data_IF_233876556030
#
_entry.id   IF_233876556030
#
_cell.length_a   1.000
_cell.length_b   1.000
_cell.length_c   1.000
_cell.angle_alpha   90.00
_cell.angle_beta   90.00
_cell.angle_gamma   90.00
#
_symmetry.space_group_name_H-M   'P 1'
#
loop_
_entity.id
_entity.type
_entity.pdbx_description
1 polymer ?
#
# COMPACT_ATOMS: atom_id res chain seq x y z
N UNK A 1 23.13 -2.33 -19.88
CA UNK A 1 21.35 -3.00 -20.70
C UNK A 1 20.68 -2.73 -19.85
N UNK A 2 19.55 -2.08 -19.67
CA UNK A 2 18.41 -1.67 -18.92
C UNK A 2 17.46 -2.96 -19.14
N UNK A 3 16.63 -3.23 -17.85
CA UNK A 3 15.68 -4.49 -17.80
C UNK A 3 15.06 -4.73 -19.07
N UNK A 4 14.14 -5.83 -19.46
CA UNK A 4 13.80 -6.11 -20.83
C UNK A 4 12.45 -6.61 -20.34
N UNK A 5 11.11 -6.99 -20.71
CA UNK A 5 9.85 -7.72 -20.24
C UNK A 5 9.92 -8.93 -20.01
N UNK A 6 11.38 -9.76 -20.03
CA UNK A 6 11.67 -10.95 -19.70
C UNK A 6 12.25 -11.06 -18.79
N UNK A 7 13.37 -10.06 -18.29
CA UNK A 7 14.01 -9.95 -17.27
C UNK A 7 13.10 -9.49 -15.26
N UNK A 8 11.78 -9.00 -16.06
CA UNK A 8 10.60 -8.14 -15.17
C UNK A 8 9.59 -9.54 -15.24
N UNK A 9 9.52 -10.20 -15.99
CA UNK A 9 8.23 -11.50 -15.93
C UNK A 9 9.10 -12.38 -14.67
N UNK A 10 10.15 -12.78 -14.99
CA UNK A 10 11.01 -13.61 -14.60
C UNK A 10 11.12 -13.14 -12.77
N UNK A 11 11.35 -12.17 -12.45
CA UNK A 11 11.05 -11.26 -11.24
C UNK A 11 10.13 -11.40 -10.56
N UNK A 12 8.69 -11.35 -11.53
CA UNK A 12 7.49 -11.44 -11.03
C UNK A 12 7.67 -12.64 -10.49
N UNK A 13 7.55 -13.75 -11.31
CA UNK A 13 7.14 -15.53 -10.61
C UNK A 13 8.13 -15.70 -9.42
N UNK A 14 9.49 -15.16 -9.91
CA UNK A 14 10.19 -15.12 -7.93
C UNK A 14 9.69 -14.28 -7.06
N UNK A 15 8.93 -13.21 -7.41
CA UNK A 15 8.04 -12.67 -6.35
C UNK A 15 7.16 -13.27 -5.59
N UNK A 16 6.31 -14.03 -6.16
CA UNK A 16 5.13 -14.68 -6.12
C UNK A 16 5.66 -16.57 -5.31
N UNK A 17 6.75 -16.59 -5.84
CA UNK A 17 7.33 -17.63 -4.40
C UNK A 17 7.54 -17.26 -3.47
N UNK A 18 8.49 -16.38 -3.34
CA UNK A 18 9.17 -15.15 -1.85
C UNK A 18 7.83 -15.09 -1.32
N UNK A 19 6.62 -14.30 -1.85
CA UNK A 19 5.88 -14.01 -0.85
C UNK A 19 4.95 -15.19 -0.58
N UNK A 20 4.92 -16.77 -1.22
CA UNK A 20 4.11 -17.65 -0.02
C UNK A 20 4.86 -18.53 0.40
N UNK A 21 6.13 -18.25 0.41
CA UNK A 21 7.29 -18.39 1.41
C UNK A 21 7.65 -17.73 2.34
N UNK A 22 7.19 -17.02 2.77
CA UNK A 22 7.47 -15.92 3.97
C UNK A 22 6.51 -16.64 4.98
N UNK A 23 7.49 -16.82 6.48
CA UNK A 23 7.08 -17.33 7.76
C UNK A 23 7.54 -16.92 8.56
N UNK A 24 6.97 -16.27 9.56
CA UNK A 24 7.18 -16.00 11.11
C UNK A 24 7.97 -16.51 11.79
N UNK A 25 9.33 -16.32 12.00
CA UNK A 25 10.30 -16.88 12.82
C UNK A 25 10.79 -16.97 13.82
N UNK A 26 9.80 -16.25 14.87
CA UNK A 26 9.47 -16.03 16.58
C UNK A 26 10.60 -14.79 16.77
N UNK A 27 11.20 -14.18 15.99
CA UNK A 27 12.02 -13.01 16.73
C UNK A 27 11.20 -11.52 16.87
N UNK A 28 10.14 -11.45 16.47
CA UNK A 28 9.19 -10.20 16.56
C UNK A 28 7.78 -10.60 17.57
N UNK A 29 7.76 -9.91 18.61
CA UNK A 29 6.87 -10.13 19.56
C UNK A 29 5.53 -8.91 19.73
N UNK A 30 4.46 -9.14 18.60
CA UNK A 30 4.13 -8.36 18.30
C UNK A 30 2.53 -9.00 18.36
N UNK A 31 1.80 -8.70 20.20
CA UNK A 31 0.15 -9.44 20.26
C UNK A 31 -0.64 -8.73 19.49
N UNK A 32 -1.37 -9.29 18.88
CA UNK A 32 -3.32 -9.19 18.96
C UNK A 32 -3.99 -8.26 19.84
N UNK A 33 -4.81 -7.75 19.67
CA UNK A 33 -5.81 -6.56 20.58
C UNK A 33 -6.02 -7.81 21.72
N UNK A 34 -6.41 -8.90 21.01
CA UNK A 34 -7.07 -10.06 22.49
C UNK A 34 -5.81 -10.58 22.86
N UNK A 35 -4.04 -9.95 23.15
CA UNK A 35 -3.48 -11.00 23.35
C UNK A 35 -2.75 -12.11 22.83
N UNK A 36 -3.16 -12.27 21.32
CA UNK A 36 -3.08 -13.69 20.78
C UNK A 36 -1.75 -13.30 20.05
N UNK A 37 -1.07 -14.36 19.93
CA UNK A 37 0.26 -13.70 19.09
C UNK A 37 -0.10 -13.11 17.22
N UNK A 38 0.64 -12.00 16.95
CA UNK A 38 0.49 -11.81 15.94
C UNK A 38 1.49 -11.69 14.95
N UNK A 39 1.00 -12.47 13.44
CA UNK A 39 2.10 -13.01 12.84
C UNK A 39 1.44 -11.81 11.22
N UNK A 40 2.72 -11.42 11.31
CA UNK A 40 2.89 -10.01 10.29
C UNK A 40 3.82 -10.28 9.37
N UNK A 41 4.37 -11.77 9.03
CA UNK A 41 5.27 -12.24 8.34
C UNK A 41 4.86 -13.25 7.56
N UNK A 42 4.16 -14.50 8.05
CA UNK A 42 3.61 -15.27 7.16
C UNK A 42 2.70 -15.43 5.96
N UNK A 43 2.56 -15.97 5.10
CA UNK A 43 1.33 -15.75 4.22
C UNK A 43 -0.01 -15.92 4.61
N UNK A 44 0.13 -16.79 5.19
CA UNK A 44 -1.21 -17.53 6.18
C UNK A 44 -1.94 -16.82 6.97
N UNK A 45 -1.41 -15.41 7.37
CA UNK A 45 -2.24 -14.68 8.34
C UNK A 45 -2.67 -13.60 7.83
N UNK A 46 -3.85 -13.13 8.88
CA UNK A 46 -5.28 -12.12 8.10
C UNK A 46 -4.57 -10.97 9.08
N UNK A 47 -3.74 -9.85 8.60
CA UNK A 47 -3.14 -8.91 8.52
C UNK A 47 -2.69 -7.85 7.92
N UNK A 48 -2.47 -6.58 7.83
CA UNK A 48 -2.38 -6.03 7.06
C UNK A 48 -1.13 -6.07 5.89
N UNK A 49 -0.40 -6.80 5.94
CA UNK A 49 1.25 -7.03 5.26
C UNK A 49 0.81 -8.13 4.08
N UNK A 50 -0.25 -8.94 4.59
CA UNK A 50 -1.13 -9.88 3.81
C UNK A 50 -2.23 -9.80 3.09
N UNK A 51 -2.94 -7.93 3.90
CA UNK A 51 -4.13 -7.59 3.55
C UNK A 51 -2.77 -7.10 1.87
N UNK A 52 -2.00 -6.25 1.97
CA UNK A 52 -1.40 -5.63 0.46
C UNK A 52 -0.71 -6.55 -0.26
N UNK A 53 0.25 -7.67 0.27
CA UNK A 53 0.29 -9.00 -0.27
C UNK A 53 -0.88 -9.69 -1.53
N UNK A 54 -2.01 -9.96 -1.01
CA UNK A 54 -2.92 -10.34 -1.36
C UNK A 54 -3.14 -9.19 -2.79
N UNK A 55 -3.43 -8.14 -2.21
CA UNK A 55 -3.73 -6.53 -3.59
C UNK A 55 -2.83 -6.94 -4.78
N UNK A 56 -1.31 -7.02 -4.20
CA UNK A 56 0.01 -7.64 -5.26
C UNK A 56 -0.86 -8.34 -6.35
N UNK A 57 -0.85 -9.83 -5.66
CA UNK A 57 -1.39 -10.96 -6.54
C UNK A 57 -2.54 -11.01 -7.59
N UNK A 58 -3.69 -10.37 -6.79
CA UNK A 58 -4.64 -10.03 -7.37
C UNK A 58 -4.50 -9.48 -8.74
N UNK A 59 -4.06 -7.98 -8.53
CA UNK A 59 -3.34 -7.21 -9.47
C UNK A 59 -2.29 -7.55 -10.51
N UNK A 60 -1.61 -8.80 -10.60
CA UNK A 60 -1.05 -9.31 -10.89
C UNK A 60 -1.23 -10.63 -11.78
N UNK A 61 -2.86 -10.96 -11.75
CA UNK A 61 -3.72 -12.00 -11.51
C UNK A 61 -4.72 -11.46 -13.31
N UNK A 62 -4.47 -10.32 -12.57
CA UNK A 62 -5.77 -9.01 -13.53
C UNK A 62 -4.75 -8.65 -14.72
N UNK A 63 -3.46 -8.80 -14.41
CA UNK A 63 -2.41 -8.35 -15.96
C UNK A 63 -2.27 -9.43 -16.38
N UNK A 64 -2.41 -10.69 -15.95
CA UNK A 64 -1.33 -11.92 -16.81
C UNK A 64 -2.26 -12.71 -16.77
N UNK A 65 -3.88 -12.68 -16.67
CA UNK A 65 -4.53 -14.05 -16.68
C UNK A 65 -4.48 -15.21 -15.45
N UNK A 66 -3.47 -15.54 -15.18
CA UNK A 66 -2.99 -16.45 -14.56
C UNK A 66 -3.66 -17.09 -13.35
N UNK A 67 -4.32 -18.28 -14.02
CA UNK A 67 -5.53 -19.12 -13.13
C UNK A 67 -5.03 -19.42 -12.00
N UNK A 68 -3.85 -19.68 -11.81
CA UNK A 68 -2.98 -20.32 -10.80
C UNK A 68 -2.89 -19.37 -9.27
N UNK A 69 -2.39 -18.26 -9.74
CA UNK A 69 -2.61 -16.77 -9.17
C UNK A 69 -3.90 -16.82 -8.33
N UNK A 70 -5.02 -17.09 -9.16
CA UNK A 70 -6.64 -16.87 -8.88
C UNK A 70 -6.99 -18.15 -7.91
N UNK A 71 -6.49 -19.03 -8.02
CA UNK A 71 -6.61 -20.25 -7.25
C UNK A 71 -6.27 -20.03 -5.60
N UNK A 72 -4.69 -19.63 -5.98
CA UNK A 72 -3.91 -19.25 -4.85
C UNK A 72 -5.11 -18.29 -3.95
N UNK A 73 -5.25 -17.33 -4.62
CA UNK A 73 -6.10 -16.35 -3.43
C UNK A 73 -7.33 -16.82 -3.07
N UNK A 74 -7.62 -17.05 -4.19
CA UNK A 74 -9.33 -17.22 -3.41
C UNK A 74 -9.13 -18.97 -2.39
N UNK A 75 -8.40 -19.84 -2.47
CA UNK A 75 -8.05 -20.84 -1.38
C UNK A 75 -7.95 -19.95 -0.01
N UNK A 76 -6.81 -19.03 -0.16
CA UNK A 76 -6.72 -18.18 0.93
C UNK A 76 -7.92 -17.74 1.42
N UNK A 77 -8.67 -16.93 0.83
CA UNK A 77 -9.54 -16.55 1.34
C UNK A 77 -10.62 -17.47 2.25
N UNK A 78 -11.26 -18.62 1.24
CA UNK A 78 -12.16 -19.58 1.96
C UNK A 78 -11.63 -20.23 3.35
N UNK A 79 -10.12 -20.21 3.02
CA UNK A 79 -9.56 -21.01 4.91
C UNK A 79 -9.47 -19.97 5.94
N UNK A 80 -9.28 -18.86 5.21
CA UNK A 80 -9.18 -17.34 6.46
C UNK A 80 -10.80 -17.21 6.93
N UNK A 81 -12.00 -17.23 6.18
CA UNK A 81 -13.21 -17.23 6.36
C UNK A 81 -13.37 -18.12 7.01
N UNK A 82 -13.14 -19.35 6.77
CA UNK A 82 -13.38 -20.25 7.48
C UNK A 82 -13.18 -20.60 8.79
N UNK A 83 -11.72 -20.43 9.18
CA UNK A 83 -11.24 -20.04 10.41
C UNK A 83 -11.74 -19.15 11.44
N UNK A 84 -12.36 -18.04 11.38
CA UNK A 84 -12.73 -16.77 11.66
C UNK A 84 -12.13 -16.03 11.55
N UNK A 85 -13.18 -14.83 11.32
CA UNK A 85 -12.31 -13.19 10.60
C UNK A 85 -11.71 -12.30 12.18
N UNK A 86 -10.71 -12.10 11.98
CA UNK A 86 -10.21 -11.36 13.19
C UNK A 86 -11.26 -10.27 14.10
N UNK A 87 -10.70 -9.81 14.80
CA UNK A 87 -11.44 -7.96 15.12
C UNK A 87 -11.36 -7.04 14.27
N UNK A 88 -12.14 -5.94 14.29
CA UNK A 88 -11.95 -5.13 13.03
C UNK A 88 -11.27 -4.25 13.68
N UNK A 89 -10.16 -3.67 12.83
CA UNK A 89 -9.06 -2.82 13.00
C UNK A 89 -8.86 -2.19 11.68
N UNK A 90 -7.79 -0.91 11.50
CA UNK A 90 -7.61 -0.81 10.77
C UNK A 90 -6.44 -1.47 9.59
N UNK A 91 -5.69 -2.17 10.40
CA UNK A 91 -4.90 -3.00 9.82
C UNK A 91 -5.94 -4.28 9.06
N UNK A 92 -6.25 -5.32 9.73
CA UNK A 92 -7.60 -6.59 9.74
C UNK A 92 -8.09 -5.87 8.50
N UNK A 93 -8.47 -4.70 8.18
CA UNK A 93 -9.31 -4.37 6.97
C UNK A 93 -9.07 -4.51 5.38
N UNK A 94 -7.33 -4.45 5.51
CA UNK A 94 -6.84 -4.27 4.47
C UNK A 94 -6.77 -5.46 3.72
N UNK A 95 -6.80 -6.75 3.79
CA UNK A 95 -6.96 -7.65 2.83
C UNK A 95 -8.27 -8.17 2.11
N UNK A 96 -9.21 -6.80 2.66
CA UNK A 96 -10.65 -6.58 2.52
C UNK A 96 -10.10 -5.76 0.88
N UNK A 97 -9.46 -5.09 0.51
CA UNK A 97 -9.05 -4.18 -0.44
C UNK A 97 -8.30 -5.48 -1.96
N UNK A 98 -8.18 -6.52 -1.61
CA UNK A 98 -7.89 -7.04 -2.75
C UNK A 98 -9.49 -7.88 -3.02
N UNK A 99 -10.44 -8.71 -1.62
CA UNK A 99 -11.36 -9.59 -1.70
C UNK A 99 -12.37 -8.45 -2.65
N UNK A 100 -12.38 -7.33 -2.72
CA UNK A 100 -13.35 -6.61 -3.25
C UNK A 100 -12.92 -6.48 -4.61
N UNK A 101 -11.93 -6.17 -5.21
CA UNK A 101 -11.38 -6.45 -6.36
C UNK A 101 -11.56 -7.69 -6.97
N UNK A 102 -11.32 -8.87 -6.44
CA UNK A 102 -11.38 -9.82 -6.61
C UNK A 102 -13.15 -10.47 -7.06
N UNK A 103 -13.79 -9.93 -6.07
CA UNK A 103 -15.20 -9.87 -6.16
C UNK A 103 -16.04 -9.31 -7.38
N UNK A 104 -15.61 -7.32 -7.89
CA UNK A 104 -15.56 -6.98 -8.81
C UNK A 104 -15.61 -7.37 -9.96
N UNK A 105 -14.60 -8.47 -10.30
CA UNK A 105 -14.24 -8.95 -11.27
C UNK A 105 -15.25 -10.67 -11.78
N UNK A 106 -15.01 -11.53 -10.31
CA UNK A 106 -15.80 -12.54 -10.61
C UNK A 106 -16.88 -12.56 -10.38
N UNK A 107 -17.69 -11.87 -9.86
CA UNK A 107 -19.20 -11.87 -9.16
C UNK A 107 -19.81 -12.79 -8.20
N UNK A 108 -18.32 -13.58 -7.58
CA UNK A 108 -18.69 -14.49 -7.17
C UNK A 108 -19.27 -14.52 -5.82
N UNK A 109 -21.00 -15.44 -5.62
CA UNK A 109 -21.77 -14.74 -4.64
C UNK A 109 -21.04 -15.19 -3.24
N UNK A 110 -19.82 -15.89 -2.93
CA UNK A 110 -19.64 -16.44 -1.61
C UNK A 110 -18.78 -15.45 -0.96
N UNK A 111 -18.14 -14.42 -1.97
CA UNK A 111 -17.98 -12.81 -1.04
C UNK A 111 -18.42 -11.70 -1.01
N UNK A 112 -19.59 -12.25 -1.43
CA UNK A 112 -20.48 -10.70 -0.91
C UNK A 112 -21.11 -10.35 0.27
N UNK A 113 -21.62 -11.70 0.91
CA UNK A 113 -21.87 -11.22 2.66
C UNK A 113 -20.78 -10.96 3.56
N UNK A 114 -19.13 -11.77 3.12
CA UNK A 114 -18.71 -11.01 3.71
C UNK A 114 -17.78 -9.44 3.51
N UNK A 115 -17.77 -8.92 2.11
CA UNK A 115 -17.55 -7.65 1.76
C UNK A 115 -19.14 -6.59 2.56
N UNK A 116 -19.94 -7.13 2.72
CA UNK A 116 -21.35 -6.36 3.10
C UNK A 116 -21.23 -5.94 4.24
N UNK A 117 -21.06 -7.72 5.31
CA UNK A 117 -21.15 -7.41 6.35
C UNK A 117 -19.44 -6.69 7.10
N UNK A 118 -18.47 -6.50 6.82
CA UNK A 118 -17.05 -5.67 6.70
C UNK A 118 -17.61 -4.43 6.82
N UNK A 119 -18.17 -3.80 5.14
CA UNK A 119 -17.84 -2.51 4.73
C UNK A 119 -19.22 -1.93 5.83
N UNK A 120 -20.06 -2.33 6.36
CA UNK A 120 -21.10 -2.05 7.48
C UNK A 120 -20.59 -1.73 9.06
N UNK A 121 -19.28 -2.73 9.29
CA UNK A 121 -19.15 -3.11 10.78
C UNK A 121 -18.20 -2.00 10.30
N UNK A 122 -16.91 -1.52 9.22
CA UNK A 122 -15.91 -0.47 8.77
C UNK A 122 -17.14 1.08 9.04
N UNK A 123 -17.91 1.37 8.73
CA UNK A 123 -18.81 2.28 8.81
C UNK A 123 -19.39 2.33 9.88
N UNK A 124 -19.89 1.58 10.59
CA UNK A 124 -20.34 1.61 12.04
C UNK A 124 -19.42 1.50 13.11
N UNK A 125 -18.56 1.22 13.29
CA UNK A 125 -17.59 0.76 14.30
C UNK A 125 -16.62 1.23 14.38
N UNK A 126 -15.40 1.49 13.70
CA UNK A 126 -14.58 1.97 13.61
C UNK A 126 -14.41 3.47 13.95
N UNK A 127 -13.92 3.69 15.44
CA UNK A 127 -13.39 4.96 16.04
C UNK A 127 -13.28 6.32 14.78
N UNK A 128 -13.39 7.37 15.24
CA UNK A 128 -13.23 8.60 14.04
C UNK A 128 -13.04 9.84 14.96
N UNK A 129 -12.25 10.62 14.56
CA UNK A 129 -11.67 11.49 14.74
C UNK A 129 -12.77 13.05 14.67
N UNK A 130 -12.04 13.82 15.39
CA UNK A 130 -13.91 15.25 15.64
C UNK A 130 -13.72 15.72 14.12
N UNK A 131 -13.36 15.25 13.22
CA UNK A 131 -13.38 15.82 11.75
C UNK A 131 -14.01 14.22 11.08
N UNK A 132 -14.26 13.33 11.67
CA UNK A 132 -14.59 12.03 11.17
C UNK A 132 -13.88 11.17 10.24
N UNK A 133 -12.10 11.53 10.48
CA UNK A 133 -11.40 10.69 10.20
C UNK A 133 -11.26 9.71 10.58
N UNK A 134 -10.87 7.87 10.17
CA UNK A 134 -11.03 6.83 11.13
C UNK A 134 -9.72 6.78 11.63
N UNK A 135 -9.82 6.60 13.11
CA UNK A 135 -8.97 6.54 13.74
C UNK A 135 -8.29 5.57 13.73
N UNK A 136 -6.81 5.67 13.55
CA UNK A 136 -5.81 4.64 13.49
C UNK A 136 -5.91 3.34 14.62
N UNK A 137 -6.56 2.66 15.07
CA UNK A 137 -6.40 1.99 15.90
C UNK A 137 -5.74 0.51 14.78
N UNK A 138 -4.73 0.04 15.99
CA UNK A 138 -3.59 -1.05 15.37
C UNK A 138 -4.37 -1.99 15.81
N UNK A 139 -3.98 -3.43 15.76
CA UNK A 139 -3.61 -4.69 16.41
C UNK A 139 -3.39 -4.58 17.79
N UNK A 140 -2.23 -3.71 17.91
CA UNK A 140 -1.84 -3.89 19.97
C UNK A 140 -2.52 -2.91 20.27
N UNK A 141 -2.86 -1.75 19.86
CA UNK A 141 -2.98 -0.61 20.16
C UNK A 141 -4.42 0.76 19.76
N UNK A 142 -5.00 1.08 21.16
CA UNK A 142 -5.77 2.21 20.37
C UNK A 142 -5.60 3.55 20.68
N UNK A 143 -5.16 4.18 19.08
CA UNK A 143 -4.89 5.72 19.01
C UNK A 143 -5.76 6.08 18.95
N UNK A 144 -6.03 6.72 19.97
CA UNK A 144 -7.29 7.50 20.26
C UNK A 144 -6.88 9.04 19.17
N UNK A 145 -8.21 9.89 18.79
CA UNK A 145 -7.73 10.76 17.72
C UNK A 145 -6.33 10.77 16.96
N UNK A 146 -6.06 9.53 16.59
CA UNK A 146 -4.79 9.87 15.60
C UNK A 146 -5.23 9.81 13.91
N UNK A 147 -4.93 10.40 13.16
CA UNK A 147 -4.64 10.07 11.52
C UNK A 147 -3.40 9.52 11.46
N UNK A 148 -3.06 8.26 10.60
CA UNK A 148 -1.86 7.95 10.19
C UNK A 148 -2.05 7.44 8.57
N UNK A 149 -1.30 8.01 7.66
CA UNK A 149 -1.39 7.74 6.00
C UNK A 149 -1.65 6.77 5.53
N UNK A 150 -1.34 5.08 6.47
CA UNK A 150 -1.39 4.12 5.96
C UNK A 150 -3.32 3.91 6.07
N UNK A 151 -3.95 4.70 6.92
CA UNK A 151 -5.51 4.59 6.79
C UNK A 151 -5.79 4.34 5.28
N UNK A 152 -5.66 5.31 4.53
CA UNK A 152 -6.02 5.42 3.17
C UNK A 152 -5.95 4.35 2.75
N UNK A 153 -4.74 3.61 2.41
CA UNK A 153 -4.48 1.90 1.56
C UNK A 153 -5.25 0.90 2.35
N UNK A 154 -5.09 0.91 3.94
CA UNK A 154 -5.73 0.08 4.53
C UNK A 154 -7.55 -0.21 4.54
N UNK A 155 -7.93 1.08 4.67
CA UNK A 155 -9.28 1.36 4.91
C UNK A 155 -9.72 1.60 3.76
N UNK A 156 -9.60 2.77 3.32
CA UNK A 156 -10.25 3.98 2.36
C UNK A 156 -10.29 3.36 1.05
N UNK A 157 -9.39 2.55 0.35
CA UNK A 157 -9.28 2.15 -1.26
C UNK A 157 -10.14 0.82 -0.98
N UNK A 158 -10.31 -0.03 0.10
CA UNK A 158 -11.50 -0.77 0.13
C UNK A 158 -12.61 -0.47 0.20
N UNK A 159 -13.17 1.30 1.01
CA UNK A 159 -14.92 1.39 0.89
C UNK A 159 -15.01 1.89 -0.71
N UNK A 160 -13.80 2.30 -1.35
CA UNK A 160 -13.94 3.23 -2.48
C UNK A 160 -14.31 2.13 -3.66
N UNK A 161 -13.39 1.17 -3.70
CA UNK A 161 -13.23 -0.41 -4.86
C UNK A 161 -14.74 -1.04 -4.49
N UNK A 162 -14.93 -1.47 -3.15
CA UNK A 162 -16.13 -2.06 -3.43
C UNK A 162 -16.90 -1.40 -3.34
N UNK A 163 -17.47 -0.07 -2.75
CA UNK A 163 -18.52 0.79 -3.11
C UNK A 163 -19.02 1.08 -4.35
N UNK A 164 -17.77 1.13 -5.35
CA UNK A 164 -18.23 1.19 -6.70
C UNK A 164 -18.50 0.07 -7.40
N UNK A 165 -18.04 -1.20 -7.52
CA UNK A 165 -18.48 -2.34 -7.60
C UNK A 165 -19.76 -2.99 -7.26
N UNK A 166 -20.46 -2.43 -5.72
CA UNK A 166 -21.68 -2.88 -5.02
C UNK A 166 -22.53 -1.99 -5.42
N UNK A 167 -22.46 -0.37 -5.98
CA UNK A 167 -22.88 0.49 -6.04
C UNK A 167 -23.48 1.65 -5.01
N UNK A 168 -23.08 0.71 -3.61
CA UNK A 168 -23.01 1.66 -2.42
C UNK A 168 -22.54 2.74 -2.19
N UNK A 169 -22.74 4.15 -2.54
CA UNK A 169 -22.20 5.22 -2.82
C UNK A 169 -22.01 6.00 -1.60
N UNK A 170 -22.51 5.64 -0.64
CA UNK A 170 -22.03 6.22 0.47
C UNK A 170 -20.49 5.79 1.25
N UNK A 171 -20.27 4.54 0.73
CA UNK A 171 -18.91 3.57 0.73
C UNK A 171 -17.30 4.83 -0.33
N UNK A 172 -18.17 5.01 -1.03
CA UNK A 172 -17.31 5.99 -1.79
C UNK A 172 -16.93 7.54 -1.39
N UNK A 173 -18.49 7.96 -1.15
CA UNK A 173 -18.42 9.34 -0.36
C UNK A 173 -17.61 9.09 1.14
N UNK A 174 -17.69 8.25 1.57
CA UNK A 174 -16.55 7.97 2.88
C UNK A 174 -15.26 7.62 2.80
N UNK A 175 -14.40 7.06 1.54
CA UNK A 175 -13.48 7.26 0.84
C UNK A 175 -12.78 8.25 0.55
N UNK A 176 -13.94 9.32 -0.37
CA UNK A 176 -13.43 10.44 -0.66
C UNK A 176 -13.14 11.24 0.64
N UNK A 177 -13.87 11.39 1.35
CA UNK A 177 -13.71 11.64 2.76
C UNK A 177 -12.33 11.92 2.94
N UNK A 178 -12.04 10.39 3.97
CA UNK A 178 -10.75 10.02 3.98
C UNK A 178 -9.98 10.50 4.03
N UNK A 179 -10.17 10.47 2.21
CA UNK A 179 -8.27 11.30 1.56
C UNK A 179 -8.39 12.16 1.60
N UNK A 180 -9.58 13.09 1.57
CA UNK A 180 -9.66 14.67 2.23
C UNK A 180 -9.01 15.47 3.35
N UNK A 181 -9.53 14.40 4.14
CA UNK A 181 -8.95 14.76 5.71
C UNK A 181 -7.79 14.53 6.13
N UNK A 182 -7.43 13.36 5.37
CA UNK A 182 -5.75 12.48 5.83
C UNK A 182 -4.86 14.00 5.03
N UNK A 183 -5.64 14.73 3.87
CA UNK A 183 -4.79 15.23 3.05
C UNK A 183 -4.57 16.76 3.91
N UNK A 184 -5.91 17.31 4.43
CA UNK A 184 -5.97 18.56 5.22
C UNK A 184 -4.62 18.35 7.04
N UNK A 185 -4.29 17.08 7.39
CA UNK A 185 -3.69 17.34 8.03
C UNK A 185 -2.38 16.57 8.01
N UNK A 186 -2.09 15.69 7.33
CA UNK A 186 -0.92 15.01 6.72
C UNK A 186 -0.33 15.73 5.50
N UNK A 187 -0.42 16.26 4.57
CA UNK A 187 -0.23 17.13 3.43
C UNK A 187 1.28 18.66 4.19
N UNK A 188 1.92 18.13 3.97
CA UNK A 188 3.26 19.22 4.68
C UNK A 188 3.39 20.03 3.31
N UNK A 189 2.44 21.37 3.05
CA UNK A 189 2.55 22.30 2.36
C UNK A 189 3.93 23.43 1.94
N UNK A 190 4.56 22.78 2.87
CA UNK A 190 5.93 23.41 2.77
C UNK A 190 7.07 22.38 2.03
N UNK A 191 6.85 21.35 1.73
CA UNK A 191 7.86 20.24 1.12
C UNK A 191 7.11 19.59 -0.14
N UNK A 192 5.28 19.54 0.29
CA UNK A 192 5.04 19.03 -0.73
C UNK A 192 4.65 17.14 -0.35
N UNK A 193 5.08 16.77 0.75
CA UNK A 193 5.71 15.48 1.70
C UNK A 193 4.37 15.29 2.56
N UNK A 194 3.96 14.42 2.73
CA UNK A 194 3.43 14.00 3.84
C UNK A 194 4.03 13.53 5.09
N UNK A 195 3.20 13.91 6.27
CA UNK A 195 3.74 13.31 7.60
C UNK A 195 3.13 12.39 7.48
N UNK A 196 3.68 11.00 8.96
CA UNK A 196 3.46 10.06 8.95
C UNK A 196 2.17 10.06 9.59
N UNK A 197 1.80 10.92 10.54
CA UNK A 197 0.91 11.18 11.50
C UNK A 197 0.39 12.40 12.42
N UNK A 198 -0.87 12.33 12.34
CA UNK A 198 -1.46 13.46 13.05
C UNK A 198 -2.40 13.06 14.14
N UNK A 199 -2.33 13.56 15.75
CA UNK A 199 -3.16 13.98 16.62
C UNK A 199 -3.85 15.25 17.03
N UNK A 200 -5.08 15.29 17.22
CA UNK A 200 -5.74 15.89 17.53
C UNK A 200 -6.06 16.59 19.25
N UNK A 201 -5.04 15.49 19.86
CA UNK A 201 -4.64 15.66 21.60
C UNK A 201 -3.52 16.35 21.05
N UNK A 202 -2.91 17.94 21.70
CA UNK A 202 -2.11 19.01 21.54
C UNK A 202 -2.24 18.79 19.93
N UNK A 203 -2.95 18.42 18.92
CA UNK A 203 -2.34 19.41 17.41
C UNK A 203 -1.15 19.42 16.47
N UNK A 204 -0.61 18.10 16.95
CA UNK A 204 0.60 18.44 16.37
C UNK A 204 0.87 17.12 15.03
N UNK A 205 2.26 16.79 14.51
CA UNK A 205 2.75 15.84 13.46
C UNK A 205 3.47 14.99 14.17
N UNK A 206 2.93 14.44 15.85
CA UNK A 206 4.18 13.58 15.99
C UNK A 206 5.85 14.39 16.11
N UNK A 207 6.67 13.58 15.81
CA UNK A 207 8.56 13.65 15.23
C UNK A 207 8.21 14.31 13.55
N UNK A 208 7.04 14.96 13.06
CA UNK A 208 7.35 15.65 11.66
C UNK A 208 7.85 14.56 10.76
N UNK A 209 7.78 13.40 11.19
CA UNK A 209 8.45 12.19 9.96
C UNK A 209 7.88 12.43 8.82
N UNK A 210 8.68 12.40 8.04
CA UNK A 210 8.41 12.29 6.63
C UNK A 210 9.12 10.93 6.07
N UNK A 211 8.16 9.68 6.56
CA UNK A 211 8.59 8.84 6.35
C UNK A 211 7.92 7.79 4.89
N UNK A 212 9.41 7.65 4.44
CA UNK A 212 8.98 7.09 3.09
C UNK A 212 7.63 6.09 2.28
N UNK A 213 7.76 4.89 3.45
CA UNK A 213 6.61 4.29 3.45
C UNK A 213 5.00 4.82 3.23
N UNK A 214 5.17 5.53 4.17
CA UNK A 214 3.73 5.79 4.75
C UNK A 214 3.44 7.22 3.28
N UNK A 215 4.74 7.85 3.12
CA UNK A 215 4.60 8.78 1.56
C UNK A 215 4.55 7.54 0.37
N UNK A 216 4.63 6.52 0.06
CA UNK A 216 4.36 5.72 -0.97
C UNK A 216 3.10 5.13 -0.85
N UNK A 217 2.63 4.88 0.50
CA UNK A 217 0.56 4.46 0.43
C UNK A 217 -0.17 5.60 0.31
N UNK A 218 0.37 6.56 0.16
CA UNK A 218 -0.18 7.86 -0.36
C UNK A 218 -0.11 8.08 -1.88
N UNK A 219 0.93 7.87 -2.49
CA UNK A 219 1.22 8.26 -3.74
C UNK A 219 0.28 7.01 -4.55
N UNK A 220 0.68 5.45 -4.21
CA UNK A 220 -0.04 4.63 -4.79
C UNK A 220 -1.68 4.24 -4.33
N UNK A 221 -2.35 5.43 -3.05
CA UNK A 221 -3.38 5.11 -3.02
C UNK A 221 -4.40 6.22 -3.57
N UNK A 222 -3.74 7.33 -3.92
CA UNK A 222 -4.50 8.57 -4.77
C UNK A 222 -4.62 7.96 -6.14
N UNK A 223 -3.48 7.27 -6.99
CA UNK A 223 -3.42 6.76 -8.33
C UNK A 223 -4.53 5.54 -8.14
N UNK A 224 -4.33 4.53 -6.95
CA UNK A 224 -5.76 3.05 -7.13
C UNK A 224 -6.71 3.75 -6.79
N UNK A 225 -7.28 5.09 -5.76
CA UNK A 225 -8.52 5.43 -5.65
C UNK A 225 -8.97 5.86 -6.79
N UNK A 226 -8.42 7.13 -7.77
CA UNK A 226 -8.48 7.34 -8.85
C UNK A 226 -8.99 6.52 -10.26
N UNK A 227 -8.29 5.08 -10.01
CA UNK A 227 -8.59 3.80 -10.91
C UNK A 227 -10.44 2.99 -10.46
N UNK A 228 -10.23 2.94 -9.14
CA UNK A 228 -11.10 1.74 -8.22
C UNK A 228 -12.30 2.54 -7.99
N UNK A 229 -12.74 3.96 -8.00
CA UNK A 229 -14.16 4.51 -7.87
C UNK A 229 -14.01 5.99 -8.74
N UNK A 230 -15.33 6.32 -8.96
CA UNK A 230 -15.75 7.66 -9.42
C UNK A 230 -15.63 8.40 -8.69
N UNK A 231 -15.32 9.80 -8.31
CA UNK A 231 -14.91 10.69 -7.49
C UNK A 231 -15.63 12.15 -8.16
N UNK A 232 -16.27 12.82 -7.43
CA UNK A 232 -16.69 13.78 -7.72
C UNK A 232 -15.44 14.80 -8.24
N UNK A 233 -15.65 15.52 -9.44
CA UNK A 233 -14.65 16.09 -10.51
C UNK A 233 -13.87 17.27 -9.96
N UNK A 234 -14.44 18.09 -8.51
CA UNK A 234 -13.84 19.25 -7.34
C UNK A 234 -12.85 18.31 -6.58
N UNK A 235 -13.03 17.29 -6.27
CA UNK A 235 -12.68 16.16 -5.41
C UNK A 235 -11.21 15.67 -6.02
N UNK A 236 -11.24 15.26 -7.20
CA UNK A 236 -10.36 14.23 -7.88
C UNK A 236 -9.43 15.69 -8.31
N UNK A 237 -9.87 16.56 -8.88
CA UNK A 237 -9.02 17.40 -9.04
C UNK A 237 -7.77 18.02 -7.72
N UNK A 238 -8.52 18.11 -6.70
CA UNK A 238 -7.94 18.45 -5.60
C UNK A 238 -7.06 17.65 -5.46
N UNK A 239 -7.82 16.47 -5.02
CA UNK A 239 -6.38 15.09 -5.39
C UNK A 239 -5.62 14.83 -5.76
N UNK A 240 -5.81 15.39 -6.91
CA UNK A 240 -4.73 14.93 -7.92
C UNK A 240 -3.35 16.21 -7.91
N UNK A 241 -4.01 17.63 -7.33
CA UNK A 241 -2.96 18.90 -6.87
C UNK A 241 -2.38 18.07 -5.89
N UNK A 242 -2.62 17.32 -4.86
CA UNK A 242 -1.99 16.75 -3.86
C UNK A 242 -1.04 15.55 -4.22
N UNK A 243 -1.31 15.32 -5.14
CA UNK A 243 -0.84 13.58 -5.55
C UNK A 243 0.60 14.96 -6.70
N UNK A 244 0.31 15.80 -7.42
CA UNK A 244 1.57 15.97 -8.48
C UNK A 244 2.37 16.83 -7.17
N UNK A 245 2.18 17.43 -6.33
CA UNK A 245 2.93 18.15 -5.42
C UNK A 245 3.49 17.51 -4.72
N UNK A 246 3.32 16.46 -4.32
CA UNK A 246 4.04 15.12 -3.11
C UNK A 246 4.92 14.04 -4.25
N UNK A 247 4.55 14.06 -5.75
CA UNK A 247 5.65 13.59 -7.04
C UNK A 247 6.73 14.64 -7.10
N UNK A 248 6.30 15.53 -7.32
CA UNK A 248 7.72 16.77 -7.60
C UNK A 248 8.77 16.77 -6.23
N UNK A 249 8.30 16.72 -5.58
CA UNK A 249 9.17 16.48 -3.44
C UNK A 249 9.79 15.09 -4.02
N UNK A 250 9.30 13.72 -4.39
CA UNK A 250 9.73 12.78 -4.65
C UNK A 250 10.81 12.26 -5.48
N UNK A 251 10.40 13.42 -6.70
CA UNK A 251 11.85 13.58 -8.06
C UNK A 251 12.92 13.86 -7.23
N UNK A 252 12.94 15.22 -6.38
CA UNK A 252 14.00 15.82 -6.14
C UNK A 252 14.82 14.70 -5.11
N UNK A 253 14.51 14.06 -4.12
CA UNK A 253 14.84 13.27 -3.68
C UNK A 253 15.10 11.77 -3.68
N UNK A 254 15.16 11.60 -4.70
CA UNK A 254 15.41 10.18 -5.68
C UNK A 254 17.19 10.11 -5.28
N UNK A 255 17.67 9.09 -4.50
CA UNK A 255 19.35 8.69 -4.12
C UNK A 255 19.78 8.34 -5.44
N UNK A 256 21.02 8.84 -5.74
CA UNK A 256 21.80 8.17 -6.72
C UNK A 256 22.26 6.90 -7.04
N UNK A 257 21.45 6.12 -6.68
CA UNK A 257 21.12 4.20 -6.89
C UNK A 257 19.60 4.48 -7.55
N UNK A 258 19.00 5.51 -7.03
CA UNK A 258 17.37 5.14 -7.94
C UNK A 258 16.25 4.84 -6.63
N UNK A 259 17.25 5.04 -5.41
CA UNK A 259 16.03 4.62 -4.36
C UNK A 259 15.18 6.42 -3.52
N UNK A 260 14.52 5.51 -2.30
CA UNK A 260 14.14 6.64 -1.55
C UNK A 260 14.79 5.91 0.16
N UNK A 261 15.19 7.28 0.74
CA UNK A 261 15.57 6.80 2.17
C UNK A 261 14.55 6.95 2.97
N UNK A 262 14.37 6.00 3.98
CA UNK A 262 13.08 6.01 4.95
C UNK A 262 12.42 6.77 5.64
N UNK A 263 13.79 8.06 5.88
CA UNK A 263 13.48 9.43 6.17
C UNK A 263 13.92 10.01 4.67
N UNK A 264 12.54 10.90 3.82
CA UNK A 264 12.60 11.26 2.53
C UNK A 264 14.09 12.70 2.62
N UNK A 265 13.77 13.38 3.70
CA UNK A 265 14.50 14.56 3.75
C UNK A 265 15.35 14.33 4.40
N UNK A 266 16.20 13.16 5.00
CA UNK A 266 17.09 13.09 5.70
C UNK A 266 18.04 12.21 5.18
N UNK A 267 19.24 12.49 4.69
CA UNK A 267 20.43 11.71 3.67
C UNK A 267 20.75 11.17 4.22
N UNK A 268 21.01 10.82 5.94
CA UNK A 268 21.28 9.76 7.17
C UNK A 268 20.87 8.85 6.99
N UNK A 269 19.79 8.94 6.94
CA UNK A 269 18.81 7.42 6.76
C UNK A 269 19.52 6.58 5.41
N UNK A 270 18.63 4.96 6.17
CA UNK A 270 19.24 4.51 4.70
C UNK A 270 17.75 4.37 4.01
N UNK A 271 18.50 3.43 2.65
CA UNK A 271 17.46 3.32 1.77
C UNK A 271 16.46 2.14 1.74
N UNK A 272 15.44 2.60 1.18
CA UNK A 272 14.05 1.40 1.85
C UNK A 272 13.24 1.12 0.49
N UNK A 273 13.02 -0.13 0.39
CA UNK A 273 13.29 -1.13 -1.04
C UNK A 273 11.24 -0.94 -1.01
N UNK A 274 10.60 -0.73 0.18
CA UNK A 274 8.94 -1.15 0.17
C UNK A 274 8.70 -0.02 -0.27
N UNK A 275 9.42 1.45 0.12
CA UNK A 275 9.15 2.35 -0.09
C UNK A 275 9.21 2.85 -1.62
N UNK A 276 10.57 2.48 -1.79
CA UNK A 276 10.91 2.50 -3.11
C UNK A 276 10.16 1.93 -3.99
N UNK A 277 9.53 0.54 -4.00
CA UNK A 277 8.67 -0.11 -4.99
C UNK A 277 7.32 0.48 -4.97
N UNK A 278 6.61 1.26 -4.17
CA UNK A 278 5.29 1.60 -4.08
C UNK A 278 5.96 2.99 -4.81
N UNK A 279 6.86 4.14 -4.85
CA UNK A 279 6.78 4.97 -5.27
C UNK A 279 7.07 4.99 -6.98
N UNK A 280 7.55 4.04 -6.86
CA UNK A 280 7.92 3.60 -8.04
C UNK A 280 6.73 3.12 -9.28
N UNK A 281 6.03 2.11 -8.51
CA UNK A 281 4.44 2.10 -8.77
C UNK A 281 4.00 3.38 -9.43
N UNK A 282 3.89 4.10 -8.41
CA UNK A 282 3.07 5.54 -8.53
C UNK A 282 3.39 6.40 -9.65
N UNK A 283 4.74 6.22 -9.73
CA UNK A 283 5.28 7.51 -11.10
C UNK A 283 5.35 6.42 -12.29
N UNK A 284 5.44 5.24 -12.11
CA UNK A 284 5.31 4.92 -13.34
C UNK A 284 3.54 4.31 -14.07
N UNK A 285 2.70 4.45 -13.29
CA UNK A 285 1.07 4.66 -13.20
C UNK A 285 0.40 5.54 -13.66
N UNK A 286 1.06 6.82 -12.58
CA UNK A 286 0.85 8.15 -13.05
C UNK A 286 1.13 8.98 -14.29
N UNK A 287 2.44 8.13 -14.90
CA UNK A 287 2.87 8.47 -16.25
C UNK A 287 1.82 7.81 -17.76
N UNK A 288 1.54 6.57 -17.43
CA UNK A 288 0.62 5.65 -17.94
C UNK A 288 -1.30 6.47 -17.91
N UNK A 289 -1.59 6.98 -16.85
CA UNK A 289 -2.58 7.57 -16.85
C UNK A 289 -2.36 8.83 -17.11
N UNK A 290 -1.38 9.36 -17.96
CA UNK A 290 -1.13 11.25 -18.79
C UNK A 290 -0.93 12.15 -17.31
N UNK A 291 -0.93 11.82 -15.96
CA UNK A 291 -0.74 12.77 -15.14
C UNK A 291 0.68 13.30 -14.74
N UNK A 292 1.88 11.99 -15.21
CA UNK A 292 3.33 12.11 -15.27
C UNK A 292 3.54 13.08 -16.36
N UNK A 293 5.10 13.56 -16.02
CA UNK A 293 6.11 13.84 -17.11
C UNK A 293 6.84 12.57 -17.39
N UNK A 294 7.71 12.78 -18.20
CA UNK A 294 8.45 11.65 -18.74
C UNK A 294 9.51 11.58 -17.52
N UNK A 295 9.58 12.64 -16.72
CA UNK A 295 10.87 12.49 -15.56
C UNK A 295 9.75 11.67 -14.87
N UNK A 296 8.65 11.43 -14.45
CA UNK A 296 7.70 10.37 -13.92
C UNK A 296 8.34 8.47 -14.25
N UNK A 297 8.21 8.28 -15.30
CA UNK A 297 8.71 7.21 -16.18
C UNK A 297 9.93 6.88 -15.78
N UNK A 298 11.00 7.81 -15.91
CA UNK A 298 12.26 7.69 -16.10
C UNK A 298 12.65 7.59 -14.20
N UNK A 299 12.09 8.24 -13.46
CA UNK A 299 12.54 7.75 -12.09
C UNK A 299 11.65 6.66 -11.45
N UNK A 300 10.11 6.31 -11.75
CA UNK A 300 9.37 4.94 -12.05
C UNK A 300 10.81 3.82 -12.15
N UNK A 301 11.17 3.82 -13.32
CA UNK A 301 12.06 2.90 -14.01
C UNK A 301 13.56 2.81 -13.35
N UNK A 302 14.47 3.59 -12.71
CA UNK A 302 15.76 3.63 -12.26
C UNK A 302 14.89 2.66 -10.71
N UNK A 303 13.71 3.10 -10.13
CA UNK A 303 13.51 2.30 -8.65
C UNK A 303 12.95 1.41 -9.35
N UNK A 304 12.40 0.81 -10.42
CA UNK A 304 12.17 -0.98 -11.20
C UNK A 304 13.74 -1.52 -10.87
N UNK A 305 14.57 -0.61 -11.14
CA UNK A 305 16.24 -1.45 -11.26
C UNK A 305 16.19 -2.15 -9.71
N UNK A 306 16.42 -0.83 -9.13
CA UNK A 306 16.47 -0.84 -7.17
C UNK A 306 15.45 -2.01 -6.98
N UNK A 307 14.64 -1.91 -7.15
CA UNK A 307 13.80 -2.97 -6.64
C UNK A 307 14.19 -4.24 -7.13
N UNK A 308 14.59 -4.47 -8.47
CA UNK A 308 14.84 -6.15 -9.09
C UNK A 308 16.22 -6.21 -8.32
N UNK A 309 17.12 -5.46 -8.26
CA UNK A 309 18.53 -6.01 -7.31
C UNK A 309 18.15 -6.07 -6.30
N UNK A 310 17.58 -5.78 -5.51
CA UNK A 310 16.96 -6.51 -3.85
C UNK A 310 16.11 -7.56 -4.21
N UNK A 311 15.82 -8.13 -5.08
CA UNK A 311 15.04 -9.39 -4.81
C UNK A 311 15.92 -10.79 -4.57
N UNK A 312 16.23 -11.69 -3.85
CA UNK A 312 16.94 -12.70 -4.21
C UNK A 312 16.10 -13.72 -4.43
N UNK A 313 17.51 -14.76 -4.48
CA UNK A 313 17.40 -16.08 -4.97
C UNK A 313 16.07 -16.78 -4.90
N UNK A 314 15.77 -16.37 -3.29
CA UNK A 314 13.71 -16.89 -2.79
C UNK A 314 12.99 -16.44 -3.82
N UNK A 315 13.07 -15.34 -4.27
CA UNK A 315 12.18 -14.36 -4.19
C UNK A 315 11.90 -13.45 -3.36
N UNK A 316 12.66 -13.04 -2.23
CA UNK A 316 12.63 -12.29 -1.03
C UNK A 316 12.65 -11.26 -1.98
N UNK A 317 12.45 -9.60 -1.03
CA UNK A 317 12.60 -8.58 -1.31
C UNK A 317 13.64 -8.26 0.23
N UNK A 318 14.66 -7.81 0.00
CA UNK A 318 15.77 -7.41 0.64
C UNK A 318 15.08 -5.58 1.26
N UNK A 319 16.01 -5.53 2.39
CA UNK A 319 16.20 -4.02 2.85
C UNK A 319 14.68 -3.52 3.20
N UNK A 320 13.43 -3.99 3.36
CA UNK A 320 12.59 -3.85 3.56
C UNK A 320 12.23 -3.13 5.10
N UNK A 321 12.23 -1.54 5.32
CA UNK A 321 12.35 -2.24 7.48
C UNK A 321 10.51 -2.47 7.43
N UNK A 322 11.09 -3.05 8.62
CA UNK A 322 10.06 -3.82 9.54
C UNK A 322 8.42 -2.44 9.86
N UNK A 323 7.47 -3.14 10.27
CA UNK A 323 6.55 -2.67 10.76
C UNK A 323 6.66 -1.34 11.59
N UNK A 324 5.96 -0.13 11.09
CA UNK A 324 6.85 1.23 11.47
C UNK A 324 5.35 1.87 12.03
N UNK A 325 5.19 1.83 13.74
CA UNK A 325 4.28 2.28 14.41
C UNK A 325 4.84 4.17 14.49
N UNK A 326 3.55 4.81 14.86
CA UNK A 326 4.36 6.22 14.80
C UNK A 326 5.26 6.29 15.95
N UNK A 327 6.39 7.05 15.42
CA UNK A 327 7.52 7.45 16.23
C UNK A 327 7.40 8.97 16.70
N UNK A 328 7.61 9.26 18.17
CA UNK A 328 7.99 10.77 18.29
C UNK A 328 9.09 11.70 18.27
N UNK A 329 9.80 10.78 17.41
CA UNK A 329 11.63 11.48 17.59
C UNK A 329 11.87 10.97 16.19
N UNK A 330 13.14 11.76 14.99
CA UNK A 330 13.55 10.72 14.14
C UNK A 330 14.17 9.95 14.26
N UNK A 331 15.02 9.12 15.11
CA UNK A 331 15.79 8.43 15.79
C UNK A 331 14.98 7.21 15.33
N UNK A 332 13.98 7.09 16.03
CA UNK A 332 12.79 5.79 15.81
C UNK A 332 12.79 5.77 14.56
N UNK A 333 12.65 6.10 13.59
CA UNK A 333 12.35 6.24 12.43
C UNK A 333 13.99 5.38 11.76
N UNK A 334 15.26 6.05 11.48
CA UNK A 334 16.21 5.46 11.67
C UNK A 334 16.73 3.76 12.26
N UNK A 335 16.04 3.80 13.61
CA UNK A 335 16.31 2.51 14.04
C UNK A 335 15.32 1.38 13.15
N UNK A 336 14.25 1.12 12.85
CA UNK A 336 13.55 0.61 12.40
C UNK A 336 14.19 -0.79 11.80
N UNK A 337 14.22 -2.10 12.29
CA UNK A 337 14.78 -3.20 11.48
C UNK A 337 14.51 -3.57 10.49
N UNK A 338 15.49 -4.03 9.41
CA UNK A 338 15.08 -4.48 8.27
C UNK A 338 14.92 -5.69 7.92
N UNK A 339 13.78 -6.30 7.52
CA UNK A 339 13.38 -7.37 7.72
C UNK A 339 12.46 -7.57 6.19
N UNK A 340 12.50 -8.76 5.90
CA UNK A 340 11.35 -9.33 4.65
C UNK A 340 9.55 -9.42 5.24
N UNK A 341 9.07 -8.42 4.61
CA UNK A 341 7.40 -8.68 4.50
C UNK A 341 6.61 -8.70 3.70
N UNK A 342 5.11 -9.09 3.91
CA UNK A 342 4.89 -9.35 2.82
C UNK A 342 4.34 -8.16 1.91
N UNK A 343 4.28 -7.08 2.53
CA UNK A 343 3.82 -5.62 2.10
C UNK A 343 5.30 -5.05 1.18
N UNK A 344 6.51 -5.84 1.12
CA UNK A 344 7.94 -5.37 0.33
C UNK A 344 7.43 -6.24 -0.76
N UNK A 345 7.09 -7.57 -0.66
CA UNK A 345 6.65 -8.00 -1.84
C UNK A 345 5.70 -7.78 -2.58
N UNK A 346 4.58 -7.52 -2.00
CA UNK A 346 3.52 -6.84 -2.86
C UNK A 346 3.24 -5.45 -3.69
N UNK A 347 4.32 -4.37 -2.97
CA UNK A 347 4.52 -3.42 -3.62
C UNK A 347 5.79 -3.22 -4.63
N UNK A 348 6.65 -4.81 -4.62
CA UNK A 348 7.75 -4.38 -5.50
C UNK A 348 6.49 -5.17 -6.60
N UNK A 349 5.87 -6.14 -6.66
CA UNK A 349 4.96 -6.92 -7.69
C UNK A 349 3.91 -5.90 -8.07
N UNK A 350 3.35 -4.94 -7.76
CA UNK A 350 2.95 -3.94 -8.30
C UNK A 350 3.88 -2.87 -9.13
N UNK A 351 4.84 -2.41 -8.34
CA UNK A 351 5.96 -2.26 -9.23
C UNK A 351 6.33 -2.31 -10.57
N UNK A 352 7.00 -4.05 -10.80
CA UNK A 352 6.84 -5.04 -11.97
C UNK A 352 6.25 -4.96 -12.72
N UNK A 353 4.53 -5.53 -12.10
CA UNK A 353 3.39 -5.27 -13.09
C UNK A 353 3.05 -4.31 -13.67
N UNK A 354 3.47 -3.23 -13.30
CA UNK A 354 3.32 -1.34 -13.75
C UNK A 354 4.12 -1.22 -15.05
N UNK A 355 5.80 -1.65 -15.14
CA UNK A 355 6.61 -1.66 -15.17
C UNK A 355 6.61 -2.33 -16.60
N UNK A 356 5.88 -3.68 -16.92
CA UNK A 356 5.80 -4.34 -18.13
C UNK A 356 5.06 -3.65 -18.98
N UNK A 357 4.37 -2.19 -18.79
CA UNK A 357 3.61 -1.28 -19.75
C UNK A 357 4.58 -0.32 -20.26
N UNK A 358 6.13 -0.25 -19.52
CA UNK A 358 6.92 0.83 -19.61
C UNK A 358 7.91 0.42 -20.89
N UNK A 359 8.22 -1.02 -20.54
CA UNK A 359 9.72 -1.73 -21.63
C UNK A 359 8.79 -2.29 -22.59
N UNK A 360 9.56 -1.78 -23.73
CA UNK A 360 9.60 -3.09 -25.27
C UNK A 360 8.34 -4.09 -24.88
N UNK A 361 7.71 -4.95 -25.96
CA UNK A 361 7.76 -6.39 -26.01
C UNK A 361 9.12 -6.46 -26.71
N UNK A 362 9.42 -7.81 -26.76
CA UNK A 362 10.56 -8.62 -27.55
C UNK A 362 10.17 -8.07 -29.06
N UNK A 363 11.35 -7.56 -29.96
CA UNK A 363 11.36 -7.17 -31.05
C UNK A 363 10.52 -6.36 -32.05
N UNK A 364 10.55 -4.84 -31.09
CA UNK A 364 10.12 -3.48 -32.24
C UNK A 364 11.26 -2.86 -31.18
N UNK A 365 12.48 -2.58 -32.29
CA UNK A 365 13.08 -1.17 -32.25
C UNK A 365 12.95 0.00 -32.37
N UNK A 366 13.10 1.19 -31.63
CA UNK A 366 12.04 2.23 -32.08
C UNK A 366 12.82 2.98 -33.18
#
# INVERSE_FOLDING_TARGET
MGLDGRDIRDGLDRLVAGTTGLKHDGRFHEPNLDGTAGDYISFDSWEWPQGVGLYGLIKLWQFTGRVDLRQLVERWYLQRIEAGLPQLNVNTTAPMLGLSVLWAKTRDPRWQPVLDEWANRVMGELGRTPEGGFEHHVSDKVNHDELWDDTLFMVALFLASYGEASGRRELVDEASRQFLVHARYLADTRTGLWFHGWTFDGRHNFAKARLARGNAWVTAGLLDLFDLADLAKPVKDFLQGVLVAQVDALLSLQAPSGAWRTLLDDATSYEEISATAGIGYGLLKGYRLGLGTPAWREAGLKALQVVMDNIDETGTVLNVSYGTRMGHDLQFYRDIPIQPTGYGQALAILCLSEALQHVGQEGQAA
#
